data_IF_288409964797
#
_entry.id   IF_288409964797
#
_cell.length_a   1.000
_cell.length_b   1.000
_cell.length_c   1.000
_cell.angle_alpha   90.00
_cell.angle_beta   90.00
_cell.angle_gamma   90.00
#
_symmetry.space_group_name_H-M   'P 1'
#
loop_
_entity.id
_entity.type
_entity.pdbx_description
1 polymer ?
#
# COMPACT_ATOMS: atom_id res chain seq x y z
N UNK A 1 16.49 -34.51 -22.21
CA UNK A 1 16.89 -33.41 -22.18
C UNK A 1 16.60 -32.67 -20.52
N UNK A 2 17.64 -32.76 -19.70
CA UNK A 2 17.50 -32.21 -18.68
C UNK A 2 16.42 -30.62 -18.23
N UNK A 3 15.50 -30.26 -18.38
CA UNK A 3 14.99 -29.62 -18.01
C UNK A 3 15.15 -29.00 -17.31
N UNK A 4 16.56 -28.03 -16.60
CA UNK A 4 16.27 -26.95 -16.13
C UNK A 4 15.56 -25.89 -15.60
N UNK A 5 14.42 -26.55 -15.10
CA UNK A 5 13.19 -25.36 -15.00
C UNK A 5 13.87 -24.85 -13.88
N UNK A 6 14.06 -23.65 -14.31
CA UNK A 6 14.95 -22.50 -13.45
C UNK A 6 13.54 -21.80 -12.49
N UNK A 7 13.83 -21.98 -11.13
CA UNK A 7 12.74 -22.54 -10.19
C UNK A 7 12.89 -20.95 -9.69
N UNK A 8 12.16 -20.34 -10.29
CA UNK A 8 11.72 -18.78 -10.19
C UNK A 8 11.30 -18.79 -9.10
N UNK A 9 11.43 -18.56 -7.91
CA UNK A 9 11.03 -18.38 -6.75
C UNK A 9 9.98 -17.76 -6.65
N UNK A 10 8.83 -18.23 -7.24
CA UNK A 10 7.31 -17.55 -7.26
C UNK A 10 7.14 -16.94 -5.87
N UNK A 11 7.48 -17.34 -4.84
CA UNK A 11 7.56 -16.97 -3.25
C UNK A 11 8.16 -15.10 -3.32
N UNK A 12 9.68 -15.24 -3.93
CA UNK A 12 10.43 -13.97 -3.58
C UNK A 12 9.73 -13.23 -4.61
N UNK A 13 8.86 -13.34 -5.53
CA UNK A 13 8.71 -12.34 -6.63
C UNK A 13 7.48 -11.55 -6.12
N UNK A 14 6.57 -12.64 -5.63
CA UNK A 14 5.50 -11.96 -4.67
C UNK A 14 5.69 -10.94 -3.16
N UNK A 15 6.51 -11.62 -2.87
CA UNK A 15 7.26 -11.05 -1.71
C UNK A 15 7.84 -9.68 -1.86
N UNK A 16 8.11 -9.26 -3.20
CA UNK A 16 8.73 -8.10 -3.37
C UNK A 16 7.67 -7.56 -3.91
N UNK A 17 6.73 -7.89 -4.84
CA UNK A 17 5.34 -7.00 -5.00
C UNK A 17 4.69 -6.70 -4.47
N UNK A 18 4.52 -7.61 -3.38
CA UNK A 18 4.21 -7.00 -1.88
C UNK A 18 4.35 -5.83 -1.22
N UNK A 19 5.42 -5.53 -1.37
CA UNK A 19 6.25 -4.54 -0.86
C UNK A 19 6.37 -3.16 -1.45
N UNK A 20 5.82 -3.69 -2.89
CA UNK A 20 6.13 -2.55 -4.29
C UNK A 20 4.86 -1.67 -3.73
N UNK A 21 3.41 -2.80 -3.46
CA UNK A 21 2.24 -2.63 -2.88
C UNK A 21 2.32 -1.70 -2.04
N UNK A 22 2.47 -2.03 -0.87
CA UNK A 22 2.72 -1.56 0.83
C UNK A 22 3.25 0.38 0.18
N UNK A 23 4.62 0.65 -0.30
CA UNK A 23 5.04 1.25 -0.34
C UNK A 23 4.08 2.18 -1.17
N UNK A 24 3.84 2.01 -2.77
CA UNK A 24 2.88 2.64 -3.65
C UNK A 24 1.60 3.39 -2.33
N UNK A 25 0.94 2.58 -1.90
CA UNK A 25 -0.02 2.80 -1.41
C UNK A 25 0.37 3.92 -0.14
N UNK A 26 1.20 3.80 0.48
CA UNK A 26 1.58 4.82 2.35
C UNK A 26 2.04 6.43 0.95
N UNK A 27 2.84 6.09 -0.22
CA UNK A 27 3.31 7.37 -0.50
C UNK A 27 2.25 8.15 -1.44
N UNK A 28 1.13 7.42 -2.00
CA UNK A 28 0.01 7.68 -2.38
C UNK A 28 -0.86 8.24 -1.38
N UNK A 29 -1.08 7.81 0.05
CA UNK A 29 -1.98 7.99 1.11
C UNK A 29 -1.57 9.48 1.55
N UNK A 30 -0.31 9.57 1.58
CA UNK A 30 0.42 10.64 2.05
C UNK A 30 0.37 11.86 0.96
N UNK A 31 0.62 11.55 -0.36
CA UNK A 31 0.69 12.60 -1.18
C UNK A 31 -0.62 13.05 -1.09
N UNK A 32 -1.78 12.10 -1.64
CA UNK A 32 -3.21 12.60 -1.05
C UNK A 32 -3.54 13.57 0.33
N UNK A 33 -3.06 13.11 1.63
CA UNK A 33 -3.40 14.42 2.61
C UNK A 33 -2.54 15.79 2.57
N UNK A 34 -1.51 15.47 2.00
CA UNK A 34 -0.73 16.97 1.60
C UNK A 34 -1.10 17.78 0.21
N UNK A 35 -1.59 17.08 -0.82
CA UNK A 35 -2.48 17.79 -1.29
C UNK A 35 -3.87 18.52 -1.22
N UNK A 36 -4.68 17.43 -0.69
CA UNK A 36 -6.13 17.78 -0.85
C UNK A 36 -6.49 17.97 0.95
N UNK A 37 -5.64 17.78 1.67
CA UNK A 37 -5.98 17.47 3.24
C UNK A 37 -6.09 18.46 3.93
N UNK A 38 -5.75 19.95 3.21
CA UNK A 38 -6.27 21.36 3.56
C UNK A 38 -7.35 22.01 2.70
N UNK A 39 -8.40 22.06 3.28
CA UNK A 39 -9.71 22.95 2.79
C UNK A 39 -9.77 23.99 3.21
N UNK A 40 -10.20 25.33 2.67
CA UNK A 40 -10.51 26.40 2.62
C UNK A 40 -12.06 26.51 3.26
N UNK A 41 -11.90 27.68 4.38
CA UNK A 41 -13.08 27.46 4.75
C UNK A 41 -13.21 29.60 5.49
N UNK A 42 -14.21 30.02 5.66
CA UNK A 42 -14.34 31.00 5.71
C UNK A 42 -14.23 30.97 7.47
N UNK A 43 -13.72 31.88 8.05
CA UNK A 43 -13.67 32.18 9.98
C UNK A 43 -14.95 33.23 9.69
N UNK A 44 -15.28 33.65 11.38
CA UNK A 44 -16.61 34.94 11.72
C UNK A 44 -16.18 36.08 10.94
N UNK A 45 -14.73 36.30 10.78
CA UNK A 45 -14.36 37.59 10.18
C UNK A 45 -14.21 37.83 8.88
N UNK A 46 -14.83 36.59 8.38
CA UNK A 46 -15.34 36.73 6.94
C UNK A 46 -13.31 36.66 6.18
N UNK A 47 -13.05 36.38 6.77
CA UNK A 47 -11.41 35.98 5.79
C UNK A 47 -10.90 34.36 5.36
N UNK A 48 -10.11 34.25 4.18
CA UNK A 48 -10.25 32.98 4.15
C UNK A 48 -9.12 32.13 4.96
N UNK A 49 -9.68 31.01 5.25
CA UNK A 49 -7.90 30.10 6.23
C UNK A 49 -8.43 29.05 5.79
N UNK A 50 -7.12 28.37 5.42
CA UNK A 50 -6.76 26.63 5.49
C UNK A 50 -6.64 26.25 6.68
N UNK A 51 -8.15 24.89 6.56
CA UNK A 51 -7.87 24.12 7.93
C UNK A 51 -7.89 22.82 7.24
N UNK A 52 -7.22 21.49 8.31
CA UNK A 52 -7.47 20.73 7.98
C UNK A 52 -8.62 19.64 8.14
N UNK A 53 -9.04 19.51 7.01
CA UNK A 53 -10.43 18.91 6.25
C UNK A 53 -10.33 17.31 7.49
N UNK A 54 -10.83 16.84 8.36
CA UNK A 54 -10.71 15.84 9.08
C UNK A 54 -11.50 14.33 7.96
N UNK A 55 -12.60 14.61 6.99
CA UNK A 55 -12.62 13.80 5.75
C UNK A 55 -11.78 13.67 4.96
N UNK A 56 -10.81 14.34 4.11
CA UNK A 56 -9.87 14.21 3.56
C UNK A 56 -8.87 13.28 4.50
N UNK A 57 -8.09 13.95 5.13
CA UNK A 57 -7.03 13.16 6.18
C UNK A 57 -7.88 11.57 6.52
N UNK A 58 -9.19 11.88 6.64
CA UNK A 58 -9.49 9.97 6.57
C UNK A 58 -9.56 9.37 5.32
N UNK A 59 -9.81 9.77 4.14
CA UNK A 59 -9.91 9.29 2.84
C UNK A 59 -8.32 9.00 2.85
N UNK A 60 -7.37 10.22 3.14
CA UNK A 60 -6.17 9.28 2.90
C UNK A 60 -5.34 8.53 3.45
N UNK A 61 -5.82 8.67 4.98
CA UNK A 61 -5.34 7.40 6.07
C UNK A 61 -6.23 5.66 5.21
N UNK A 62 -7.27 6.08 4.62
CA UNK A 62 -7.74 4.68 4.37
C UNK A 62 -7.19 4.13 2.85
N UNK A 63 -6.85 5.06 1.72
CA UNK A 63 -5.72 4.79 1.15
C UNK A 63 -4.30 3.75 1.13
N UNK A 64 -3.68 4.25 2.60
CA UNK A 64 -2.82 3.80 3.56
C UNK A 64 -3.19 2.36 3.58
N UNK A 65 -4.11 2.05 4.45
CA UNK A 65 -4.89 1.16 4.65
C UNK A 65 -4.86 0.15 3.72
N UNK A 66 -5.76 0.44 2.59
CA UNK A 66 -5.87 -0.63 1.70
C UNK A 66 -4.38 -0.64 1.00
N UNK A 67 -3.47 0.00 1.11
CA UNK A 67 -1.88 -0.53 0.17
C UNK A 67 -1.85 -1.56 1.23
N UNK A 68 -1.39 -1.34 2.53
CA UNK A 68 -1.16 -1.73 3.62
C UNK A 68 -1.72 -3.46 3.34
N UNK A 69 -3.39 -3.88 3.30
CA UNK A 69 -4.28 -4.64 3.38
C UNK A 69 -3.61 -5.93 2.30
N UNK A 70 -3.62 -5.11 0.72
CA UNK A 70 -3.47 -5.60 -0.28
C UNK A 70 -2.08 -6.13 -0.02
N UNK A 71 -0.99 -5.36 0.52
CA UNK A 71 0.09 -5.81 0.38
C UNK A 71 0.42 -6.98 1.46
N UNK A 72 -0.35 -7.06 2.50
CA UNK A 72 0.31 -8.14 3.43
C UNK A 72 -0.66 -9.38 3.03
N UNK A 73 -2.06 -9.31 1.98
CA UNK A 73 -2.32 -10.37 1.68
C UNK A 73 -1.26 -11.00 0.59
N UNK A 74 -0.64 -10.04 -0.61
CA UNK A 74 0.61 -10.74 -1.09
C UNK A 74 1.24 -11.28 -0.19
N UNK A 75 2.31 -10.79 0.72
CA UNK A 75 3.44 -11.57 1.53
C UNK A 75 2.53 -12.63 1.89
N UNK A 76 1.18 -12.88 2.56
CA UNK A 76 0.88 -14.32 2.92
C UNK A 76 0.91 -15.18 1.86
N UNK A 77 0.61 -14.56 0.79
CA UNK A 77 0.53 -15.92 -0.48
C UNK A 77 1.99 -15.68 -0.82
N UNK A 78 2.87 -15.17 -0.81
CA UNK A 78 3.86 -15.60 -0.69
C UNK A 78 4.78 -16.37 0.42
N UNK A 79 4.40 -16.25 1.34
CA UNK A 79 4.90 -17.15 2.44
C UNK A 79 4.19 -18.77 2.19
N UNK A 80 2.76 -18.93 1.47
CA UNK A 80 2.32 -20.30 1.03
C UNK A 80 2.91 -20.54 0.24
N UNK A 81 3.63 -19.44 -0.55
CA UNK A 81 4.04 -20.17 -1.89
C UNK A 81 5.91 -20.73 -1.35
N UNK A 82 6.51 -20.18 -0.73
CA UNK A 82 7.67 -20.43 0.17
C UNK A 82 7.67 -21.76 0.79
N UNK A 83 6.49 -21.98 1.51
CA UNK A 83 6.18 -23.40 2.48
C UNK A 83 6.14 -24.30 1.44
N UNK A 84 5.36 -24.19 -0.06
CA UNK A 84 4.86 -25.10 -1.34
C UNK A 84 6.50 -25.55 -2.09
N UNK A 85 7.38 -24.47 -2.11
CA UNK A 85 8.57 -24.33 -2.79
C UNK A 85 9.30 -25.41 -1.66
N UNK A 86 9.55 -24.94 -0.19
CA UNK A 86 10.76 -25.98 0.50
C UNK A 86 10.24 -27.31 1.11
N UNK A 87 8.78 -26.90 0.95
CA UNK A 87 8.15 -28.67 1.86
C UNK A 87 7.62 -30.05 0.30
N UNK A 88 7.90 -29.76 -0.80
CA UNK A 88 7.82 -30.19 -1.26
C UNK A 88 8.94 -31.46 -1.80
N UNK A 89 8.93 -32.33 -0.57
CA UNK A 89 9.67 -33.48 -0.45
C UNK A 89 8.94 -34.37 -0.06
#
# INVERSE_FOLDING_TARGET
>A
MSEVKKSFKESKTTSVVAWVVILFGIVLGLAFILSYGQVETRNDNLDIIQVWSKEMVTVGLFIIFNGLLFGYLFLKISSILNHLENNKN
#
